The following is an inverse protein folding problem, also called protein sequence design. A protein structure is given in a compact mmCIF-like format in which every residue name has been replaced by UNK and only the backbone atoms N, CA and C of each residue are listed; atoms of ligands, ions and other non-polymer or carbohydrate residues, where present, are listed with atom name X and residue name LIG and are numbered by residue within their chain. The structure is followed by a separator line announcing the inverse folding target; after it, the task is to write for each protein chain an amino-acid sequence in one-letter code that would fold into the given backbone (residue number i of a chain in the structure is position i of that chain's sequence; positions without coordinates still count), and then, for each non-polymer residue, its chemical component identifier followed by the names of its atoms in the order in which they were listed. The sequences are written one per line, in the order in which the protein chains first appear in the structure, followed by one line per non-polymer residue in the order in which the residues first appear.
data_IF_678923919457
#
_entry.id   IF_678923919457
#
_cell.length_a   1.000
_cell.length_b   1.000
_cell.length_c   1.000
_cell.angle_alpha   90.00
_cell.angle_beta   90.00
_cell.angle_gamma   90.00
#
_symmetry.space_group_name_H-M   'P 1'
#
loop_
_entity.id
_entity.type
_entity.pdbx_description
1 polymer ?
#
# COMPACT_ATOMS: atom_id res chain seq x y z
N UNK A 1 -6.16 31.19 1.88
CA UNK A 1 -6.97 31.20 2.18
C UNK A 1 -8.21 30.42 0.87
N UNK A 2 -8.39 29.63 0.41
CA UNK A 2 -9.60 29.02 -0.27
C UNK A 2 -10.65 28.22 0.03
N UNK A 3 -11.89 29.08 0.23
CA UNK A 3 -12.91 27.85 1.24
C UNK A 3 -13.57 27.67 -0.28
N UNK A 4 -13.15 26.23 -0.27
CA UNK A 4 -13.43 25.14 -0.28
C UNK A 4 -14.78 24.63 -0.32
N UNK A 5 -15.66 24.52 -0.92
CA UNK A 5 -17.18 24.56 -0.66
C UNK A 5 -17.04 22.81 -0.54
N UNK A 6 -17.78 22.48 1.05
CA UNK A 6 -17.55 20.88 1.63
C UNK A 6 -17.96 20.40 0.73
N UNK A 7 -17.68 19.97 -0.56
CA UNK A 7 -18.45 18.49 -1.63
C UNK A 7 -18.36 17.15 -0.91
N UNK A 8 -18.52 17.23 0.29
CA UNK A 8 -17.92 15.34 0.82
C UNK A 8 -19.07 14.32 0.47
N UNK A 9 -20.22 15.40 0.94
CA UNK A 9 -21.72 14.17 0.53
C UNK A 9 -21.58 14.45 -1.19
N UNK A 10 -21.30 15.14 -2.01
CA UNK A 10 -21.86 15.38 -3.89
C UNK A 10 -20.36 13.63 -3.94
N UNK A 11 -19.24 13.80 -3.29
CA UNK A 11 -18.44 12.82 -3.64
C UNK A 11 -18.66 11.28 -2.72
N UNK A 12 -19.42 11.42 -1.72
CA UNK A 12 -19.96 10.47 -0.82
C UNK A 12 -21.07 9.79 -1.65
N UNK A 13 -22.24 10.41 -2.39
CA UNK A 13 -23.22 9.96 -3.22
C UNK A 13 -22.43 9.65 -4.11
N UNK A 14 -21.38 10.22 -4.93
CA UNK A 14 -20.83 9.44 -6.11
C UNK A 14 -19.89 8.51 -5.72
N UNK A 15 -19.63 8.43 -4.71
CA UNK A 15 -18.90 7.16 -4.76
C UNK A 15 -19.52 5.60 -4.43
N UNK A 16 -21.26 5.92 -3.84
CA UNK A 16 -21.89 4.77 -3.82
C UNK A 16 -22.09 4.87 -4.89
N UNK A 17 -22.56 5.66 -6.20
CA UNK A 17 -23.23 5.50 -7.08
C UNK A 17 -21.90 4.49 -7.98
N UNK A 18 -20.91 5.41 -7.96
CA UNK A 18 -19.76 4.39 -8.84
C UNK A 18 -18.56 5.06 -8.38
N UNK A 19 -17.69 4.17 -7.52
CA UNK A 19 -16.92 4.66 -6.85
C UNK A 19 -15.15 4.64 -7.75
N UNK A 20 -15.10 4.07 -8.79
CA UNK A 20 -14.29 4.30 -9.46
C UNK A 20 -13.96 5.95 -10.43
N UNK A 21 -15.57 6.43 -10.88
CA UNK A 21 -16.03 7.70 -11.32
C UNK A 21 -15.89 8.85 -9.72
N UNK A 22 -15.97 8.08 -8.87
CA UNK A 22 -15.49 9.19 -7.20
C UNK A 22 -14.10 8.98 -7.27
N UNK A 23 -13.35 8.03 -7.71
CA UNK A 23 -11.60 8.23 -7.70
C UNK A 23 -11.41 8.99 -8.55
N UNK A 24 -12.03 9.09 -9.56
CA UNK A 24 -11.36 10.23 -11.26
C UNK A 24 -11.69 11.60 -10.54
N UNK A 25 -12.89 11.81 -10.16
CA UNK A 25 -12.93 13.18 -9.42
C UNK A 25 -12.16 13.77 -8.75
N UNK A 26 -12.12 12.80 -7.67
CA UNK A 26 -11.17 13.35 -6.35
C UNK A 26 -9.61 13.17 -7.12
N UNK A 27 -9.01 12.87 -7.98
CA UNK A 27 -7.85 13.67 -8.56
C UNK A 27 -8.17 14.81 -8.96
N UNK A 28 -8.91 15.19 -9.52
CA UNK A 28 -9.02 16.95 -9.98
C UNK A 28 -9.28 17.70 -8.61
N UNK A 29 -9.73 17.16 -7.90
CA UNK A 29 -10.03 17.67 -6.25
C UNK A 29 -8.76 17.35 -5.74
N UNK A 30 -7.57 17.01 -6.04
CA UNK A 30 -6.94 16.38 -4.62
C UNK A 30 -6.13 17.48 -4.08
N UNK A 31 -6.32 18.51 -3.98
CA UNK A 31 -5.84 19.63 -3.14
C UNK A 31 -6.97 19.81 -2.79
N UNK A 32 -8.15 19.80 -1.87
CA UNK A 32 -8.88 20.11 -1.28
C UNK A 32 -8.89 19.07 0.15
N UNK A 33 -8.42 18.17 0.33
CA UNK A 33 -7.71 18.43 1.97
C UNK A 33 -8.96 17.27 1.70
N UNK A 34 -9.46 16.48 1.20
CA UNK A 34 -10.88 15.19 1.28
C UNK A 34 -10.66 14.52 0.52
N UNK A 35 -10.38 14.88 -1.08
CA UNK A 35 -10.47 13.41 -1.70
C UNK A 35 -9.45 12.43 -1.64
N UNK A 36 -8.66 12.93 -1.00
CA UNK A 36 -7.48 11.48 -0.70
C UNK A 36 -8.59 10.02 -0.03
N UNK A 37 -9.58 10.71 1.06
CA UNK A 37 -10.14 9.48 1.53
C UNK A 37 -11.28 8.78 0.57
N UNK A 38 -11.85 9.36 -0.21
CA UNK A 38 -12.45 8.57 -1.71
C UNK A 38 -11.59 7.83 -2.39
N UNK A 39 -10.27 8.76 -2.65
CA UNK A 39 -8.72 7.44 -3.20
C UNK A 39 -8.65 6.21 -2.37
N UNK A 40 -9.03 6.41 -1.26
CA UNK A 40 -8.24 5.55 -0.29
C UNK A 40 -9.37 4.60 -0.18
N UNK A 41 -10.69 4.90 -0.42
CA UNK A 41 -11.96 3.98 -0.36
C UNK A 41 -12.04 3.41 -1.60
N UNK A 42 -11.53 3.89 -2.83
CA UNK A 42 -11.63 3.15 -4.42
C UNK A 42 -10.28 2.40 -3.77
N UNK A 43 -9.30 2.66 -3.45
CA UNK A 43 -8.43 1.31 -3.33
C UNK A 43 -8.67 0.12 -2.36
N UNK A 44 -9.65 0.38 -1.32
CA UNK A 44 -10.72 -0.61 -0.35
C UNK A 44 -11.33 -1.62 -1.43
N UNK A 45 -12.18 -0.92 -2.16
CA UNK A 45 -13.01 -1.67 -2.86
C UNK A 45 -12.09 -2.35 -4.35
N UNK A 46 -11.42 -2.05 -4.78
CA UNK A 46 -10.84 -2.54 -5.44
C UNK A 46 -9.73 -3.67 -5.08
N UNK A 47 -9.56 -4.00 -3.57
CA UNK A 47 -8.73 -5.02 -2.97
C UNK A 47 -10.17 -6.11 -2.83
N UNK A 48 -11.63 -5.85 -2.60
CA UNK A 48 -12.33 -6.41 -2.37
C UNK A 48 -12.61 -7.11 -3.55
N UNK A 49 -12.80 -6.27 -4.73
CA UNK A 49 -13.41 -6.90 -5.91
C UNK A 49 -11.84 -7.42 -7.28
N UNK A 50 -10.71 -6.87 -6.20
CA UNK A 50 -9.57 -8.17 -6.63
C UNK A 50 -9.39 -9.64 -7.38
N UNK A 51 -9.31 -9.88 -8.97
CA UNK A 51 -9.78 -11.17 -8.90
C UNK A 51 -8.80 -11.79 -9.72
N UNK A 52 -7.90 -13.09 -8.86
CA UNK A 52 -6.68 -13.44 -9.28
C UNK A 52 -6.84 -14.59 -9.70
N UNK A 53 -7.25 -14.73 -11.03
CA UNK A 53 -7.48 -15.45 -12.24
C UNK A 53 -6.46 -16.32 -12.82
N UNK A 54 -5.47 -15.52 -13.05
CA UNK A 54 -3.71 -15.51 -14.18
C UNK A 54 -3.05 -16.77 -13.33
N UNK A 55 -2.86 -17.70 -13.85
CA UNK A 55 -2.09 -18.72 -12.64
C UNK A 55 -0.77 -18.16 -12.80
N UNK A 56 -0.36 -17.58 -14.12
CA UNK A 56 1.04 -16.57 -14.36
C UNK A 56 1.28 -15.66 -13.47
N UNK A 57 0.35 -15.38 -12.82
CA UNK A 57 0.36 -14.10 -12.26
C UNK A 57 0.60 -14.49 -10.47
N UNK A 58 1.30 -13.87 -9.83
CA UNK A 58 2.03 -13.84 -8.08
C UNK A 58 0.34 -13.67 -7.32
N UNK A 59 -0.08 -13.17 -7.96
CA UNK A 59 -1.46 -12.97 -7.01
C UNK A 59 -2.51 -14.24 -7.11
N UNK A 60 -2.35 -15.22 -8.20
CA UNK A 60 -3.17 -16.57 -8.27
C UNK A 60 -2.03 -17.08 -7.39
N UNK A 61 -0.94 -17.35 -6.73
CA UNK A 61 -0.04 -17.73 -6.13
C UNK A 61 -0.64 -17.34 -4.41
N UNK A 62 -0.71 -16.08 -4.52
CA UNK A 62 -1.03 -15.66 -2.74
C UNK A 62 -2.28 -16.36 -2.83
N UNK A 63 -3.68 -16.54 -3.77
CA UNK A 63 -4.62 -17.20 -3.26
C UNK A 63 -4.40 -19.14 -2.98
N UNK A 64 -3.39 -19.25 -4.09
CA UNK A 64 -3.01 -20.63 -3.53
C UNK A 64 -2.45 -21.08 -1.92
N UNK A 65 -1.57 -19.87 -1.47
CA UNK A 65 -0.77 -19.81 -0.30
C UNK A 65 -1.63 -19.85 0.70
N UNK A 66 -2.91 -18.72 0.32
CA UNK A 66 -4.16 -18.54 1.25
C UNK A 66 -4.78 -19.66 1.93
N UNK A 67 -5.27 -20.31 0.40
CA UNK A 67 -6.04 -21.85 0.79
C UNK A 67 -5.36 -22.78 1.56
N UNK A 68 -4.08 -22.93 1.53
CA UNK A 68 -3.31 -23.45 2.98
C UNK A 68 -3.67 -23.06 4.33
N UNK A 69 -2.62 -21.31 4.51
CA UNK A 69 -2.51 -20.94 5.60
C UNK A 69 -3.82 -20.28 6.28
N UNK A 70 -4.47 -20.28 5.46
CA UNK A 70 -5.67 -19.52 5.92
C UNK A 70 -6.13 -20.33 7.51
N UNK A 71 -6.21 -22.06 7.12
CA UNK A 71 -6.66 -22.63 8.05
C UNK A 71 -5.10 -23.05 8.90
N UNK A 72 -4.38 -22.62 9.09
CA UNK A 72 -3.55 -23.13 10.14
C UNK A 72 -3.93 -22.71 11.52
N UNK A 73 -3.30 -23.79 12.74
CA UNK A 73 -3.80 -23.66 13.84
C UNK A 73 -2.18 -22.46 14.57
N UNK A 74 -2.65 -22.32 15.61
CA UNK A 74 -1.92 -21.56 16.35
C UNK A 74 0.11 -21.47 16.27
N UNK A 75 -0.20 -23.09 16.75
CA UNK A 75 1.32 -23.45 16.69
C UNK A 75 1.84 -23.74 15.41
N UNK A 76 0.99 -24.35 14.40
CA UNK A 76 1.97 -24.27 12.62
C UNK A 76 2.10 -22.91 12.22
N UNK A 77 1.39 -21.90 12.83
CA UNK A 77 1.88 -20.36 12.46
C UNK A 77 2.91 -19.97 13.42
N UNK A 78 3.11 -20.55 14.40
CA UNK A 78 4.57 -19.86 15.36
C UNK A 78 5.74 -20.83 14.58
N UNK A 79 5.16 -22.09 14.14
CA UNK A 79 6.47 -23.08 13.76
C UNK A 79 7.11 -22.40 12.06
N UNK A 80 6.09 -21.95 11.12
CA UNK A 80 6.38 -21.56 10.05
C UNK A 80 7.40 -19.88 10.82
N UNK A 81 6.86 -19.15 11.42
CA UNK A 81 7.47 -17.93 11.74
C UNK A 81 9.08 -18.44 11.91
N UNK A 82 9.32 -19.12 12.74
CA UNK A 82 10.68 -20.14 13.52
C UNK A 82 11.37 -20.32 12.62
N UNK A 83 10.62 -21.26 11.52
CA UNK A 83 11.42 -21.54 10.81
C UNK A 83 12.04 -20.64 9.68
N UNK A 84 10.93 -19.75 9.27
CA UNK A 84 11.60 -18.70 8.83
C UNK A 84 12.60 -17.87 9.24
N UNK A 85 13.12 -17.43 10.31
CA UNK A 85 13.70 -16.83 11.32
C UNK A 85 14.94 -17.87 11.47
N UNK A 86 14.86 -18.90 11.48
CA UNK A 86 16.29 -19.87 11.08
C UNK A 86 16.65 -20.47 9.84
N UNK A 87 15.85 -19.26 8.65
CA UNK A 87 15.93 -19.98 7.46
C UNK A 87 16.16 -21.49 6.23
N UNK A 88 14.67 -21.86 7.52
CA UNK A 88 14.52 -23.37 7.32
C UNK A 88 13.22 -23.12 6.52
N UNK A 89 11.89 -22.34 6.58
CA UNK A 89 11.26 -22.50 5.96
C UNK A 89 10.86 -21.97 4.96
N UNK A 90 9.98 -22.17 3.21
CA UNK A 90 9.82 -22.17 2.12
C UNK A 90 9.05 -20.71 1.71
N UNK A 91 8.36 -20.45 3.34
CA UNK A 91 7.52 -19.19 3.01
C UNK A 91 8.68 -18.18 2.58
N UNK A 92 8.13 -17.06 1.79
CA UNK A 92 8.94 -16.38 1.36
C UNK A 92 9.05 -14.53 1.96
N UNK A 93 8.12 -14.71 3.12
CA UNK A 93 7.85 -13.05 3.78
C UNK A 93 7.10 -13.80 5.38
N UNK A 94 7.26 -12.76 6.10
CA UNK A 94 6.31 -12.70 6.70
C UNK A 94 4.58 -12.24 6.73
N UNK A 95 4.80 -10.93 5.62
CA UNK A 95 3.80 -10.28 5.99
C UNK A 95 2.67 -11.08 5.25
N UNK A 96 2.68 -11.72 4.36
CA UNK A 96 1.37 -12.72 3.07
C UNK A 96 1.10 -13.50 4.74
N UNK A 97 1.92 -14.32 4.99
CA UNK A 97 1.51 -15.34 5.95
C UNK A 97 0.69 -14.95 7.13
N UNK A 98 0.92 -13.93 7.34
CA UNK A 98 0.35 -13.17 8.58
C UNK A 98 -0.83 -12.59 8.17
N UNK A 99 -0.89 -12.23 7.49
CA UNK A 99 -2.21 -11.90 6.60
C UNK A 99 -3.26 -12.82 6.57
N UNK A 100 -2.58 -13.88 5.98
CA UNK A 100 -3.38 -15.49 5.60
C UNK A 100 -4.08 -15.72 6.97
N UNK A 101 -3.09 -16.08 7.95
CA UNK A 101 -3.56 -16.43 9.18
C UNK A 101 -4.89 -15.94 9.73
N UNK A 102 -4.61 -14.53 9.84
CA UNK A 102 -5.78 -13.65 10.58
C UNK A 102 -7.15 -13.46 9.84
N UNK A 103 -6.73 -13.82 8.80
CA UNK A 103 -8.35 -13.53 7.87
C UNK A 103 -8.77 -14.73 7.88
N UNK A 104 -8.05 -15.85 7.77
CA UNK A 104 -8.69 -17.55 8.47
C UNK A 104 -9.45 -17.37 9.90
N UNK A 105 -9.71 -17.07 10.83
CA UNK A 105 -9.94 -16.61 12.22
C UNK A 105 -11.46 -16.37 11.67
N UNK A 106 -11.84 -15.34 10.45
CA UNK A 106 -12.85 -14.73 10.42
C UNK A 106 -13.74 -15.44 9.28
N UNK A 107 -12.88 -15.78 8.18
CA UNK A 107 -13.34 -15.85 7.13
C UNK A 107 -12.60 -16.88 6.35
N UNK A 108 -12.84 -17.98 5.02
CA UNK A 108 -12.42 -18.52 4.07
C UNK A 108 -12.43 -18.14 2.86
N UNK A 109 -12.25 -16.91 2.64
CA UNK A 109 -12.63 -15.64 1.01
C UNK A 109 -11.31 -15.08 1.46
N UNK A 110 -10.48 -14.97 0.40
CA UNK A 110 -9.43 -14.86 0.04
C UNK A 110 -9.10 -13.27 -0.83
N UNK A 111 -10.83 -12.78 -0.78
CA UNK A 111 -10.89 -11.28 -1.35
C UNK A 111 -10.77 -10.11 0.36
N UNK A 112 -10.72 -10.95 1.15
CA UNK A 112 -10.58 -10.27 2.58
C UNK A 112 -9.01 -10.02 2.34
N UNK A 113 -8.65 -10.81 2.26
CA UNK A 113 -6.47 -10.89 2.08
C UNK A 113 -6.48 -9.79 1.27
N UNK A 114 -6.97 -9.71 -0.08
CA UNK A 114 -6.53 -8.78 -0.53
C UNK A 114 -7.18 -7.07 -0.30
N UNK A 115 -8.25 -7.12 0.54
CA UNK A 115 -8.69 -6.22 1.39
C UNK A 115 -7.82 -5.34 1.83
N UNK A 116 -7.43 -6.08 3.22
CA UNK A 116 -5.73 -5.77 3.98
C UNK A 116 -4.71 -5.27 2.82
N UNK A 117 -4.18 -5.74 1.75
CA UNK A 117 -3.06 -5.76 0.94
C UNK A 117 -3.70 -4.44 0.65
N UNK A 118 -4.69 -4.36 -0.11
CA UNK A 118 -5.06 -2.74 -0.69
C UNK A 118 -4.83 -1.22 0.21
N UNK A 119 -5.26 -1.94 1.84
CA UNK A 119 -5.67 -1.12 3.12
C UNK A 119 -4.03 -0.86 3.13
N UNK A 120 -3.01 -1.59 3.14
CA UNK A 120 -2.03 -1.00 3.76
C UNK A 120 -1.14 -0.25 1.98
N UNK A 121 -1.21 -1.26 1.53
CA UNK A 121 -0.77 -0.35 0.44
C UNK A 121 -1.25 1.10 0.24
N UNK A 122 -2.71 1.65 0.20
CA UNK A 122 -3.72 2.68 -0.33
C UNK A 122 -2.85 3.32 1.43
N UNK A 123 -2.85 3.00 2.53
CA UNK A 123 -2.43 3.50 3.85
C UNK A 123 -0.91 4.34 3.37
N UNK A 124 -0.12 3.80 3.07
CA UNK A 124 1.15 4.52 2.61
C UNK A 124 1.18 5.10 0.82
N UNK A 125 0.35 4.34 0.28
CA UNK A 125 0.37 5.36 -0.76
C UNK A 125 -0.34 6.75 -0.56
N UNK A 126 -1.42 6.93 0.00
CA UNK A 126 -1.88 8.41 0.59
C UNK A 126 -1.33 9.04 1.31
N UNK A 127 -0.68 8.63 1.93
CA UNK A 127 0.38 9.57 3.23
C UNK A 127 1.80 9.81 2.40
N UNK A 128 2.18 9.23 1.38
CA UNK A 128 2.83 9.91 0.53
C UNK A 128 2.36 11.15 -0.76
N UNK A 129 1.48 10.64 -0.95
CA UNK A 129 0.81 11.75 -1.77
C UNK A 129 0.63 13.01 -1.05
N UNK A 130 -0.18 12.78 0.05
CA UNK A 130 -0.47 14.21 1.33
C UNK A 130 1.15 14.84 1.08
N UNK A 131 1.89 14.36 2.07
CA UNK A 131 3.89 14.72 1.89
C UNK A 131 3.65 15.57 0.40
N UNK A 132 3.65 14.60 -1.17
CA UNK A 132 4.15 15.19 -2.22
C UNK A 132 3.20 16.76 -2.46
N UNK A 133 1.67 16.63 -2.51
CA UNK A 133 1.09 17.72 -2.36
C UNK A 133 1.37 18.99 -1.57
N UNK A 134 1.41 19.05 -0.38
CA UNK A 134 2.31 19.81 0.50
C UNK A 134 3.40 20.64 -0.18
N UNK A 135 4.39 19.50 -0.37
CA UNK A 135 5.71 20.38 -0.76
C UNK A 135 5.80 20.68 -2.22
N UNK A 136 4.54 20.26 -3.09
CA UNK A 136 5.17 20.47 -4.56
C UNK A 136 4.23 22.08 -4.20
N UNK A 137 5.23 23.11 -4.90
CA UNK A 137 5.02 24.57 -5.01
C UNK A 137 4.74 24.64 -6.67
N UNK A 138 4.36 23.69 -7.74
CA UNK A 138 4.55 23.90 -8.62
C UNK A 138 3.27 24.84 -9.15
N UNK A 139 3.25 26.06 -9.57
CA UNK A 139 1.91 26.69 -10.00
C UNK A 139 1.25 26.69 -11.43
N UNK A 140 2.10 25.71 -12.02
CA UNK A 140 1.81 25.68 -13.52
C UNK A 140 0.58 23.96 -13.71
N UNK A 141 -0.58 24.13 -13.86
CA UNK A 141 -1.76 23.10 -13.43
C UNK A 141 -0.98 22.40 -14.57
N UNK A 142 -0.72 22.33 -15.41
CA UNK A 142 -0.32 21.06 -16.63
C UNK A 142 0.93 20.36 -16.29
N UNK A 143 1.78 21.12 -15.91
CA UNK A 143 3.11 20.25 -14.85
C UNK A 143 2.70 19.79 -14.05
N UNK A 144 1.76 20.34 -12.68
CA UNK A 144 1.33 19.93 -11.50
C UNK A 144 0.32 18.56 -12.02
N UNK A 145 -0.30 18.44 -12.69
CA UNK A 145 -0.93 16.94 -12.82
C UNK A 145 -0.06 16.06 -13.80
N UNK A 146 0.85 16.18 -14.82
CA UNK A 146 2.01 15.58 -14.78
C UNK A 146 2.66 15.28 -14.24
N UNK A 147 3.16 15.57 -12.97
CA UNK A 147 3.90 15.31 -12.33
C UNK A 147 2.99 14.19 -11.03
N UNK A 148 1.92 14.69 -10.75
CA UNK A 148 0.69 14.04 -10.34
C UNK A 148 0.27 12.46 -10.88
N UNK A 149 0.65 12.71 -12.04
CA UNK A 149 0.45 11.49 -12.93
C UNK A 149 1.28 10.66 -12.78
N UNK A 150 2.66 10.51 -13.16
CA UNK A 150 4.11 9.57 -12.92
C UNK A 150 3.81 9.32 -11.29
N UNK A 151 3.65 10.24 -10.06
CA UNK A 151 3.54 9.77 -8.92
C UNK A 151 2.40 8.80 -9.00
N UNK A 152 1.08 8.56 -9.03
CA UNK A 152 0.38 7.91 -8.88
C UNK A 152 0.41 7.03 -9.90
N UNK A 153 1.26 6.53 -10.95
CA UNK A 153 1.22 5.76 -12.03
C UNK A 153 2.61 4.94 -11.69
N UNK A 154 3.62 5.58 -10.90
CA UNK A 154 4.87 4.80 -10.42
C UNK A 154 4.72 3.12 -9.65
N UNK A 155 3.71 3.67 -9.15
CA UNK A 155 3.13 2.23 -8.56
C UNK A 155 1.77 2.44 -8.39
N UNK A 156 1.16 1.67 -9.48
CA UNK A 156 -0.50 1.74 -9.16
C UNK A 156 -0.94 0.55 -8.21
N UNK A 157 -2.93 1.26 -7.93
CA UNK A 157 -3.12 -0.16 -6.92
C UNK A 157 -3.12 -1.30 -7.38
N UNK A 158 -3.24 -1.51 -8.93
CA UNK A 158 -2.95 -2.68 -9.87
C UNK A 158 -2.28 -3.36 -9.26
N UNK A 159 -0.60 -3.08 -8.41
CA UNK A 159 0.32 -3.69 -8.35
C UNK A 159 -0.03 -4.36 -6.88
N UNK A 160 -1.16 -4.60 -6.27
CA UNK A 160 -1.71 -5.52 -5.65
C UNK A 160 -1.03 -7.15 -6.17
N UNK A 161 -1.12 -7.34 -6.99
CA UNK A 161 -1.14 -8.51 -7.54
C UNK A 161 0.45 -8.78 -7.48
N UNK A 162 1.56 -7.92 -7.37
CA UNK A 162 2.20 -8.63 -6.56
C UNK A 162 2.84 -7.33 -5.02
N UNK A 163 2.11 -8.01 -4.16
CA UNK A 163 1.57 -7.18 -2.91
C UNK A 163 3.66 -6.55 -2.39
N UNK A 164 4.17 -7.85 -1.94
CA UNK A 164 4.87 -7.91 -0.97
C UNK A 164 5.93 -6.75 -1.44
N UNK A 165 6.43 -7.07 -2.83
CA UNK A 165 7.60 -5.96 -3.18
C UNK A 165 6.79 -4.39 -3.48
N UNK A 166 5.83 -4.36 -3.94
CA UNK A 166 5.25 -3.10 -3.94
C UNK A 166 4.70 -2.51 -3.10
N UNK A 167 4.14 -3.33 -2.20
CA UNK A 167 3.56 -2.40 -0.22
C UNK A 167 4.85 -1.74 0.03
N UNK A 168 6.16 -3.09 -0.06
CA UNK A 168 7.89 -2.14 0.93
C UNK A 168 8.15 -0.71 0.02
N UNK A 169 7.53 -1.08 -1.37
CA UNK A 169 8.07 0.18 -2.05
C UNK A 169 7.14 1.42 -1.72
N UNK A 170 6.13 1.55 -1.46
CA UNK A 170 5.57 2.58 -0.63
C UNK A 170 5.77 2.72 0.77
N UNK A 171 6.19 1.88 1.43
CA UNK A 171 6.62 1.74 2.64
C UNK A 171 7.56 3.12 2.81
N UNK A 172 8.63 2.31 1.56
CA UNK A 172 10.16 2.80 1.51
C UNK A 172 9.99 4.43 1.22
N UNK A 173 9.29 4.77 -0.03
CA UNK A 173 8.68 6.21 -0.11
C UNK A 173 8.21 7.06 0.68
N UNK A 174 7.01 6.23 1.31
CA UNK A 174 6.80 7.20 2.70
C UNK A 174 7.68 7.46 3.72
N UNK A 175 8.78 6.54 4.03
CA UNK A 175 10.28 6.93 4.71
C UNK A 175 10.83 7.53 4.82
N UNK A 176 11.49 7.44 3.74
CA UNK A 176 11.97 8.82 2.70
C UNK A 176 11.68 10.20 2.49
N UNK A 177 10.44 10.35 2.01
CA UNK A 177 9.30 11.58 2.27
C UNK A 177 9.48 11.84 3.45
N UNK A 178 9.14 11.43 4.75
CA UNK A 178 9.28 11.68 6.26
C UNK A 178 10.65 11.91 6.31
N UNK A 179 11.36 11.47 5.94
CA UNK A 179 13.27 11.12 6.42
C UNK A 179 13.65 12.92 5.94
N UNK A 180 13.74 13.19 4.67
CA UNK A 180 14.18 14.15 3.71
C UNK A 180 13.62 15.23 3.93
N UNK A 181 12.49 14.88 3.71
CA UNK A 181 11.34 16.49 3.12
C UNK A 181 10.96 17.08 4.64
N UNK A 182 10.24 15.70 5.41
CA UNK A 182 9.42 16.69 6.85
C UNK A 182 10.43 16.34 7.75
N UNK A 183 11.67 15.59 7.88
CA UNK A 183 12.44 15.82 8.78
C UNK A 183 11.97 15.12 10.37
N UNK A 184 10.58 14.23 9.87
CA UNK A 184 10.43 13.27 10.99
C UNK A 184 11.26 11.82 11.28
N UNK A 185 12.04 11.65 11.50
CA UNK A 185 13.26 10.92 11.47
C UNK A 185 12.44 9.34 12.48
N UNK A 186 11.81 10.11 13.31
CA UNK A 186 11.23 8.46 13.91
C UNK A 186 10.60 7.77 12.82
N UNK A 187 10.31 8.00 11.66
CA UNK A 187 9.88 6.74 10.52
C UNK A 187 10.84 6.12 10.13
N UNK A 188 12.18 5.49 10.58
CA UNK A 188 13.17 5.08 10.29
C UNK A 188 13.00 3.66 10.97
N UNK A 189 12.30 3.50 12.19
CA UNK A 189 11.51 2.00 12.23
C UNK A 189 10.98 1.03 11.10
N UNK A 190 10.29 1.73 10.20
CA UNK A 190 9.33 1.38 9.52
C UNK A 190 10.29 0.79 8.75
N UNK A 191 11.53 0.93 8.32
CA UNK A 191 12.63 0.76 7.26
C UNK A 191 13.14 -0.90 8.05
N UNK A 192 13.68 -0.79 9.30
CA UNK A 192 13.44 -1.97 9.73
C UNK A 192 12.72 -3.24 9.89
N UNK A 193 11.83 -3.32 9.29
CA UNK A 193 10.22 -3.60 9.18
C UNK A 193 9.94 -4.15 8.07
N UNK A 194 10.31 -3.27 7.05
CA UNK A 194 10.24 -4.12 5.52
C UNK A 194 10.85 -4.97 5.19
N UNK A 195 11.94 -5.30 5.68
CA UNK A 195 12.16 -7.15 5.30
C UNK A 195 11.01 -8.20 5.51
N UNK A 196 10.72 -8.06 6.42
CA UNK A 196 9.78 -9.21 7.00
C UNK A 196 8.81 -8.81 5.85
N UNK A 197 8.09 -7.82 5.10
CA UNK A 197 7.44 -7.82 4.12
C UNK A 197 7.49 -8.11 2.75
N UNK A 198 8.80 -7.71 2.30
CA UNK A 198 9.95 -8.25 1.44
C UNK A 198 11.02 -8.44 1.49
N UNK A 199 11.72 -9.63 1.79
CA UNK A 199 12.84 -10.25 1.80
C UNK A 199 14.54 -9.29 1.33
N UNK A 200 14.17 -8.73 -0.02
CA UNK A 200 14.65 -7.93 -0.88
C UNK A 200 15.15 -6.51 -0.63
N UNK A 201 13.91 -5.94 0.48
CA UNK A 201 14.06 -4.55 0.59
C UNK A 201 15.08 -4.33 1.51
N UNK A 202 15.90 -5.21 2.01
CA UNK A 202 17.19 -4.63 2.78
C UNK A 202 18.05 -3.88 1.72
N UNK A 203 17.77 -3.89 0.18
CA UNK A 203 18.57 -2.72 -0.34
C UNK A 203 17.58 -1.52 -0.47
N UNK A 204 16.38 -1.31 0.23
CA UNK A 204 16.52 0.07 0.70
C UNK A 204 17.22 0.47 1.80
N UNK A 205 16.94 -0.32 2.96
CA UNK A 205 17.98 -0.34 4.11
C UNK A 205 19.69 0.79 3.88
N UNK A 206 20.12 -0.31 2.89
CA UNK A 206 21.44 0.12 2.41
C UNK A 206 21.51 1.91 1.28
N UNK A 207 20.29 1.48 0.47
CA UNK A 207 20.09 3.46 0.25
C UNK A 207 19.80 4.30 1.15
N UNK A 208 19.07 3.82 1.77
CA UNK A 208 18.71 5.25 3.03
C UNK A 208 19.99 5.31 3.67
N UNK A 209 20.72 4.12 4.17
CA UNK A 209 22.08 4.37 5.05
C UNK A 209 22.96 5.15 4.43
N UNK A 210 23.73 5.05 2.73
CA UNK A 210 24.22 5.88 2.42
C UNK A 210 23.30 7.11 1.77
N UNK A 211 22.28 7.35 2.12
CA UNK A 211 21.78 8.84 1.45
C UNK A 211 21.71 9.74 2.57
N UNK A 212 21.83 9.01 4.17
CA UNK A 212 22.13 9.66 5.30
C UNK A 212 23.67 9.57 5.88
N UNK A 213 24.77 9.25 4.98
CA UNK A 213 26.25 9.33 5.30
C UNK A 213 26.33 10.28 4.38
N UNK A 214 25.68 10.82 3.29
CA UNK A 214 25.98 11.70 2.11
C UNK A 214 25.09 13.25 2.74
N UNK A 215 23.94 13.42 3.33
CA UNK A 215 23.37 14.28 3.92
C UNK A 215 23.77 15.50 4.97
#
# INVERSE_FOLDING_TARGET
MMVGNNNRGEKFILFLINPFISAITSIKDIRDGVSHWFLYLWFLVFGVAFCAVSEAADSFRYVEDFLVEYSYTWSQYVLEINEYFAFESNIKDIYTLTVNFLVGRFSDNYHWTYLIYAAVFGFFYIKSLKIFLRHNKVSNNIVFYVLLFMFCYSNPIYNINGVRFWTAAWIGVYVALNFFVEKDYKKIVLLLLMPLIHGASVVWVVIMAIALLLS
#
